data_IF_154531341585
#
_entry.id   IF_154531341585
#
_cell.length_a   1.000
_cell.length_b   1.000
_cell.length_c   1.000
_cell.angle_alpha   90.00
_cell.angle_beta   90.00
_cell.angle_gamma   90.00
#
_symmetry.space_group_name_H-M   'P 1'
#
loop_
_entity.id
_entity.type
_entity.pdbx_description
1 polymer ?
#
# COMPACT_ATOMS: atom_id res chain seq x y z
N UNK A 1 -68.81 32.13 9.58
CA UNK A 1 -68.05 31.76 8.38
C UNK A 1 -66.66 31.65 9.47
N UNK A 2 -65.97 30.69 8.96
CA UNK A 2 -64.68 30.63 9.71
C UNK A 2 -63.56 31.96 9.54
N UNK A 3 -62.72 32.57 9.54
CA UNK A 3 -61.75 33.78 9.70
C UNK A 3 -60.90 33.24 8.87
N UNK A 4 -60.16 33.65 7.57
CA UNK A 4 -59.30 33.27 6.31
C UNK A 4 -58.12 32.71 6.72
N UNK A 5 -57.49 32.52 8.14
CA UNK A 5 -56.31 32.09 8.67
C UNK A 5 -56.58 30.67 9.09
N UNK A 6 -57.98 30.51 9.64
CA UNK A 6 -58.14 29.36 10.11
C UNK A 6 -58.73 28.89 9.37
N UNK A 7 -59.04 28.58 8.02
CA UNK A 7 -59.25 28.05 6.69
C UNK A 7 -57.88 27.58 6.26
N UNK A 8 -57.16 28.84 6.20
CA UNK A 8 -55.48 28.21 5.86
C UNK A 8 -54.96 27.00 7.05
N UNK A 9 -55.24 27.14 8.01
CA UNK A 9 -54.46 26.09 8.86
C UNK A 9 -55.36 25.20 8.67
N UNK A 10 -56.39 24.80 8.98
CA UNK A 10 -57.20 23.42 8.27
C UNK A 10 -56.58 22.90 7.03
N UNK A 11 -56.55 23.78 6.64
CA UNK A 11 -56.02 23.17 4.63
C UNK A 11 -54.26 22.83 5.23
N UNK A 12 -53.66 23.34 6.12
CA UNK A 12 -51.90 22.88 6.58
C UNK A 12 -52.27 21.52 7.17
N UNK A 13 -52.77 21.48 8.12
CA UNK A 13 -53.05 20.02 9.32
C UNK A 13 -53.57 19.03 8.32
N UNK A 14 -54.68 19.22 7.64
CA UNK A 14 -55.28 18.30 6.81
C UNK A 14 -54.15 18.18 5.37
N UNK A 15 -53.38 18.76 5.26
CA UNK A 15 -52.28 18.40 4.21
C UNK A 15 -52.81 18.71 2.99
N UNK A 16 -53.78 19.54 2.29
CA UNK A 16 -54.34 20.29 1.26
C UNK A 16 -53.42 21.36 0.45
N UNK A 17 -52.46 20.83 0.10
CA UNK A 17 -51.47 21.75 -0.37
C UNK A 17 -52.05 22.87 -1.64
N UNK A 18 -52.78 22.44 -2.58
CA UNK A 18 -53.69 23.18 -3.37
C UNK A 18 -54.40 24.58 -2.87
N UNK A 19 -55.22 23.93 -2.04
CA UNK A 19 -55.85 24.38 -1.38
C UNK A 19 -55.12 25.59 -0.72
N UNK A 20 -54.30 25.00 0.45
CA UNK A 20 -53.81 26.39 1.46
C UNK A 20 -52.86 27.07 0.38
N UNK A 21 -51.96 26.76 -0.96
CA UNK A 21 -51.53 27.74 -1.65
C UNK A 21 -52.61 28.46 -2.79
N UNK A 22 -53.56 28.53 -2.51
CA UNK A 22 -54.39 29.05 -3.14
C UNK A 22 -55.45 30.24 -2.40
N UNK A 23 -55.89 30.16 -0.68
CA UNK A 23 -56.18 30.91 0.33
C UNK A 23 -54.50 31.53 0.24
N UNK A 24 -53.35 31.00 0.45
CA UNK A 24 -52.05 31.75 0.55
C UNK A 24 -52.24 33.25 -0.73
N UNK A 25 -51.93 32.62 -1.86
CA UNK A 25 -51.82 33.35 -2.92
C UNK A 25 -52.78 34.63 -2.97
N UNK A 26 -54.29 34.30 -2.64
CA UNK A 26 -55.28 35.01 -3.30
C UNK A 26 -55.38 36.31 -2.01
N UNK A 27 -54.82 35.83 -0.44
CA UNK A 27 -55.17 36.30 0.59
C UNK A 27 -53.80 37.77 0.77
N UNK A 28 -53.35 38.78 0.38
CA UNK A 28 -52.65 39.54 0.52
C UNK A 28 -52.61 39.80 2.32
N UNK A 29 -53.26 39.57 3.14
CA UNK A 29 -53.55 40.54 4.97
C UNK A 29 -53.10 39.04 5.20
N UNK A 30 -53.16 38.26 4.60
CA UNK A 30 -52.61 36.94 5.29
C UNK A 30 -51.45 36.45 4.93
N UNK A 31 -50.66 36.77 3.85
CA UNK A 31 -49.81 36.94 3.63
C UNK A 31 -49.00 37.67 4.91
N UNK A 32 -49.30 39.06 4.82
CA UNK A 32 -48.46 40.55 6.09
C UNK A 32 -48.53 39.90 7.36
N UNK A 33 -49.62 39.09 7.55
CA UNK A 33 -49.71 38.64 9.23
C UNK A 33 -49.29 37.01 9.67
N UNK A 34 -48.65 36.86 8.56
CA UNK A 34 -48.47 35.13 9.12
C UNK A 34 -47.06 35.34 9.27
N UNK A 35 -46.79 34.55 10.21
CA UNK A 35 -45.53 34.36 10.99
C UNK A 35 -45.29 32.76 10.99
N UNK A 36 -44.44 32.64 10.16
CA UNK A 36 -44.20 30.73 9.91
C UNK A 36 -43.47 30.71 10.99
N UNK A 37 -42.63 31.06 12.20
CA UNK A 37 -42.22 30.78 13.31
C UNK A 37 -43.33 30.71 14.87
N UNK A 38 -44.16 31.50 14.42
CA UNK A 38 -45.23 31.40 15.72
C UNK A 38 -45.77 30.00 15.63
N UNK A 39 -46.09 29.39 17.03
CA UNK A 39 -46.62 28.54 16.97
C UNK A 39 -47.99 28.89 17.11
N UNK A 40 -48.71 27.54 16.30
CA UNK A 40 -49.91 27.82 16.73
C UNK A 40 -50.83 27.42 18.13
N UNK A 41 -50.04 26.86 19.51
CA UNK A 41 -50.20 27.28 20.65
C UNK A 41 -50.43 25.89 21.40
N UNK A 42 -50.95 25.40 22.37
CA UNK A 42 -50.80 24.18 23.60
C UNK A 42 -51.88 23.23 22.79
N UNK A 43 -53.10 23.62 22.08
CA UNK A 43 -53.89 22.32 21.39
C UNK A 43 -53.19 21.61 20.02
N UNK A 44 -52.34 22.23 19.76
CA UNK A 44 -51.82 21.93 18.58
C UNK A 44 -50.11 21.89 18.81
N UNK A 45 -49.70 21.09 20.09
CA UNK A 45 -48.60 20.90 20.56
C UNK A 45 -47.39 21.94 19.86
N UNK A 46 -47.61 23.09 20.10
CA UNK A 46 -47.20 24.26 19.84
C UNK A 46 -45.97 23.81 18.04
N UNK A 47 -47.01 23.03 16.96
CA UNK A 47 -46.41 23.33 16.47
C UNK A 47 -46.74 24.62 15.14
N UNK A 48 -45.71 25.07 14.52
CA UNK A 48 -45.32 25.54 13.53
C UNK A 48 -46.19 25.39 11.91
N UNK A 49 -46.47 26.54 11.91
CA UNK A 49 -46.77 26.70 9.93
C UNK A 49 -45.71 25.54 9.08
N UNK A 50 -44.51 25.97 9.93
CA UNK A 50 -43.61 25.35 9.01
C UNK A 50 -43.33 23.35 9.03
N UNK A 51 -43.64 23.47 10.57
CA UNK A 51 -43.86 21.64 10.88
C UNK A 51 -45.10 21.05 10.12
N UNK A 52 -46.03 21.79 10.05
CA UNK A 52 -47.03 21.10 8.80
C UNK A 52 -47.07 21.26 7.39
N UNK A 53 -46.45 22.18 6.89
CA UNK A 53 -45.75 22.15 5.90
C UNK A 53 -44.91 21.03 5.31
N UNK A 54 -43.68 20.68 6.40
CA UNK A 54 -42.72 19.96 6.47
C UNK A 54 -43.39 18.63 6.69
N UNK A 55 -44.70 18.20 7.45
CA UNK A 55 -45.45 16.67 7.60
C UNK A 55 -45.82 16.65 6.49
N UNK A 56 -46.19 17.26 5.61
CA UNK A 56 -47.00 16.69 4.24
C UNK A 56 -46.10 17.10 3.10
N UNK A 57 -44.87 17.26 3.28
CA UNK A 57 -44.05 17.91 2.31
C UNK A 57 -44.68 18.94 0.72
N UNK A 58 -45.00 19.83 1.67
CA UNK A 58 -45.48 20.76 0.98
C UNK A 58 -44.76 21.98 0.42
N UNK A 59 -44.02 21.42 -1.05
CA UNK A 59 -42.99 22.17 -1.04
C UNK A 59 -43.16 23.14 -1.53
N UNK A 60 -44.57 24.12 -2.07
CA UNK A 60 -44.46 25.35 -2.53
C UNK A 60 -44.20 26.53 -1.65
N UNK A 61 -45.15 25.70 -0.02
CA UNK A 61 -45.25 26.90 0.61
C UNK A 61 -44.23 26.36 1.35
N UNK A 62 -43.27 25.67 1.59
CA UNK A 62 -42.20 25.10 2.79
C UNK A 62 -41.28 26.27 1.90
N UNK A 63 -40.93 26.49 0.45
CA UNK A 63 -40.29 27.13 0.29
C UNK A 63 -40.38 28.75 0.34
N UNK A 64 -41.57 28.88 0.43
CA UNK A 64 -42.40 30.43 0.31
C UNK A 64 -42.46 30.77 2.03
N UNK A 65 -41.95 30.35 2.83
CA UNK A 65 -41.88 30.51 4.47
C UNK A 65 -40.80 30.69 4.60
N UNK A 66 -39.72 28.83 4.05
CA UNK A 66 -38.14 29.26 3.98
C UNK A 66 -37.69 30.93 3.83
N UNK A 67 -37.64 30.98 2.47
CA UNK A 67 -37.29 31.87 1.34
C UNK A 67 -38.40 32.87 1.53
N UNK A 68 -39.29 33.49 1.69
CA UNK A 68 -39.57 34.51 1.42
C UNK A 68 -40.61 35.19 2.63
N UNK A 69 -40.21 34.66 3.71
CA UNK A 69 -40.88 35.14 5.07
C UNK A 69 -40.05 34.56 6.47
N UNK A 70 -38.69 34.38 6.50
CA UNK A 70 -37.72 34.19 7.22
C UNK A 70 -37.98 32.74 8.09
N UNK A 71 -39.08 31.76 8.15
CA UNK A 71 -39.09 30.56 8.38
C UNK A 71 -37.63 30.24 9.06
N UNK A 72 -37.84 29.70 10.18
CA UNK A 72 -36.46 28.82 10.64
C UNK A 72 -36.83 27.63 11.01
N UNK A 73 -36.70 26.74 10.27
CA UNK A 73 -36.77 25.02 10.31
C UNK A 73 -36.21 24.20 11.87
N UNK A 74 -35.39 25.21 12.76
CA UNK A 74 -34.91 24.86 13.81
C UNK A 74 -35.53 24.67 14.66
N UNK A 75 -36.71 25.82 14.87
CA UNK A 75 -37.66 25.76 16.03
C UNK A 75 -38.22 24.64 16.42
N UNK A 76 -38.77 24.33 17.60
CA UNK A 76 -38.99 23.36 18.09
C UNK A 76 -40.60 23.36 18.99
N UNK A 77 -41.05 22.08 18.79
CA UNK A 77 -42.69 21.56 18.92
C UNK A 77 -42.35 21.65 21.07
N UNK A 78 -43.37 21.16 21.03
CA UNK A 78 -43.41 20.37 22.48
C UNK A 78 -42.83 19.12 22.44
N UNK A 79 -42.73 18.53 21.65
CA UNK A 79 -41.64 16.96 21.88
C UNK A 79 -40.65 17.39 21.10
N UNK A 80 -40.17 18.38 21.16
CA UNK A 80 -38.34 18.93 20.44
C UNK A 80 -37.97 18.55 18.99
N UNK A 81 -39.36 18.59 18.92
CA UNK A 81 -39.18 17.88 17.14
C UNK A 81 -39.19 19.43 16.39
N UNK A 82 -38.14 19.46 15.42
CA UNK A 82 -37.81 20.57 14.03
C UNK A 82 -38.54 19.75 13.49
N UNK A 83 -38.68 20.81 12.43
CA UNK A 83 -39.25 20.68 10.79
C UNK A 83 -38.81 19.58 10.03
N UNK A 84 -37.38 18.91 9.97
CA UNK A 84 -36.91 18.56 8.88
C UNK A 84 -37.22 16.43 9.93
N UNK A 85 -37.63 16.66 11.38
CA UNK A 85 -37.50 15.20 11.87
C UNK A 85 -39.31 14.83 11.28
N UNK A 86 -40.08 15.86 11.44
CA UNK A 86 -41.78 15.70 11.07
C UNK A 86 -41.71 15.43 8.93
N UNK A 87 -40.47 15.96 8.57
CA UNK A 87 -40.33 15.79 6.89
C UNK A 87 -39.82 14.14 6.90
N UNK A 88 -38.69 13.74 7.45
CA UNK A 88 -38.57 12.43 7.75
C UNK A 88 -39.15 11.69 7.88
N UNK A 89 -40.45 11.69 9.09
CA UNK A 89 -41.43 11.29 9.71
C UNK A 89 -42.19 10.57 8.12
N UNK A 90 -41.61 9.66 7.85
CA UNK A 90 -43.01 8.77 6.62
C UNK A 90 -44.12 8.39 6.96
N UNK A 91 -45.49 7.90 5.98
CA UNK A 91 -46.22 7.91 6.55
C UNK A 91 -47.02 6.58 7.16
N UNK A 92 -46.14 5.40 7.41
CA UNK A 92 -45.88 4.23 7.89
C UNK A 92 -45.44 4.69 9.28
N UNK A 93 -44.77 5.43 9.92
CA UNK A 93 -44.26 6.10 11.10
C UNK A 93 -45.68 6.46 11.96
N UNK A 94 -46.76 7.29 11.34
CA UNK A 94 -47.25 8.24 11.35
C UNK A 94 -48.83 7.65 12.27
N UNK A 95 -48.83 5.98 12.25
CA UNK A 95 -50.20 5.54 12.54
C UNK A 95 -49.90 5.43 14.30
N UNK A 96 -49.48 6.05 14.63
CA UNK A 96 -49.47 5.51 16.47
C UNK A 96 -49.97 7.48 16.61
N UNK A 97 -50.88 7.29 17.34
CA UNK A 97 -51.68 8.57 18.08
C UNK A 97 -52.05 9.88 17.23
N UNK A 98 -52.90 10.00 16.74
CA UNK A 98 -53.96 11.27 17.00
C UNK A 98 -53.62 12.28 15.55
N UNK A 99 -53.22 11.15 13.90
CA UNK A 99 -52.92 12.23 13.04
C UNK A 99 -54.28 11.64 12.33
N UNK A 100 -55.03 13.05 12.06
CA UNK A 100 -55.88 13.29 11.19
C UNK A 100 -55.69 12.53 9.77
N UNK A 101 -56.38 11.96 9.06
CA UNK A 101 -56.95 10.67 7.99
C UNK A 101 -55.59 10.89 7.34
N UNK A 102 -55.38 9.62 6.96
CA UNK A 102 -54.32 9.26 5.95
C UNK A 102 -54.99 9.87 4.48
N UNK A 103 -53.89 10.75 3.19
CA UNK A 103 -53.99 11.33 2.34
C UNK A 103 -53.86 9.89 1.98
N UNK A 104 -54.42 9.30 0.56
CA UNK A 104 -54.36 8.54 -0.56
C UNK A 104 -52.90 8.06 -0.99
N UNK A 105 -52.33 7.27 -0.04
CA UNK A 105 -50.37 7.43 -0.22
C UNK A 105 -50.18 6.82 -1.70
N UNK A 106 -49.10 7.75 -2.48
CA UNK A 106 -48.66 7.46 -3.17
C UNK A 106 -47.42 7.66 -3.29
N UNK A 107 -46.61 6.21 -2.83
CA UNK A 107 -45.16 6.26 -1.67
C UNK A 107 -44.16 6.95 -2.62
N UNK A 108 -43.95 6.76 -3.68
CA UNK A 108 -43.28 7.43 -4.90
C UNK A 108 -43.14 8.68 -4.90
N UNK A 109 -44.28 9.28 -5.34
CA UNK A 109 -44.58 10.71 -5.89
C UNK A 109 -43.49 11.55 -4.45
N UNK A 110 -44.51 10.84 -3.28
CA UNK A 110 -44.96 11.44 -1.75
C UNK A 110 -43.19 11.63 -1.35
N UNK A 111 -42.38 10.49 -1.49
CA UNK A 111 -40.12 10.71 -1.33
C UNK A 111 -39.97 11.54 -1.87
N UNK A 112 -39.96 11.59 -3.28
CA UNK A 112 -38.90 12.30 -4.04
C UNK A 112 -39.59 14.21 -3.43
N UNK A 113 -41.15 14.55 -3.12
CA UNK A 113 -41.36 15.80 -2.80
C UNK A 113 -40.95 15.83 -1.69
N UNK A 114 -40.49 15.38 -0.41
CA UNK A 114 -39.92 15.04 0.60
C UNK A 114 -38.21 15.50 0.58
N UNK A 115 -37.88 14.51 -0.24
CA UNK A 115 -36.31 14.86 -0.52
C UNK A 115 -36.28 16.54 -0.89
N UNK A 116 -36.77 16.56 -2.45
CA UNK A 116 -37.11 18.13 -2.50
C UNK A 116 -37.25 19.70 -1.36
N UNK A 117 -37.70 19.13 -0.85
CA UNK A 117 -38.27 19.77 0.78
C UNK A 117 -37.29 19.65 1.97
N UNK A 118 -36.82 18.35 1.90
CA UNK A 118 -35.21 18.40 2.93
C UNK A 118 -34.56 18.92 1.77
N UNK A 119 -33.86 19.05 0.62
CA UNK A 119 -33.05 19.71 0.25
C UNK A 119 -33.38 21.12 0.32
N UNK A 120 -34.48 21.85 0.74
CA UNK A 120 -34.67 23.28 0.47
C UNK A 120 -34.41 23.81 2.14
N UNK A 121 -34.68 22.62 2.94
CA UNK A 121 -34.63 23.21 4.47
C UNK A 121 -32.97 23.23 4.65
N UNK A 122 -32.24 22.14 4.18
CA UNK A 122 -30.73 22.25 4.09
C UNK A 122 -30.03 23.04 3.54
N UNK A 123 -30.52 24.08 2.76
CA UNK A 123 -30.19 25.27 2.00
C UNK A 123 -30.03 26.61 2.94
N UNK A 124 -30.87 26.36 3.44
CA UNK A 124 -31.84 27.44 4.10
C UNK A 124 -30.28 28.16 5.04
N UNK A 125 -30.44 29.10 4.83
CA UNK A 125 -29.42 30.08 5.68
C UNK A 125 -30.40 31.08 6.18
N UNK A 126 -29.87 30.78 7.78
CA UNK A 126 -30.64 31.97 9.01
C UNK A 126 -29.94 33.28 8.79
N UNK A 127 -30.08 34.20 10.09
CA UNK A 127 -29.65 35.01 10.44
C UNK A 127 -27.70 35.53 10.77
N UNK A 128 -27.49 36.31 10.65
CA UNK A 128 -25.83 36.37 10.48
C UNK A 128 -25.66 35.95 12.27
N UNK A 129 -24.90 35.32 12.35
CA UNK A 129 -24.12 34.69 13.81
C UNK A 129 -23.44 36.11 13.95
N UNK A 130 -22.50 36.30 15.38
CA UNK A 130 -21.77 37.11 15.68
C UNK A 130 -20.15 37.00 15.02
N UNK A 131 -20.42 35.83 14.79
CA UNK A 131 -18.72 35.57 14.41
C UNK A 131 -18.90 35.23 12.36
N UNK A 132 -19.52 35.93 12.07
CA UNK A 132 -19.63 36.09 10.71
C UNK A 132 -20.27 34.74 9.94
N UNK A 133 -20.28 33.92 10.26
CA UNK A 133 -21.18 32.85 10.32
C UNK A 133 -22.65 32.96 10.14
N UNK A 134 -23.52 32.16 8.50
CA UNK A 134 -25.21 32.11 8.55
C UNK A 134 -25.47 30.73 9.77
N UNK A 135 -27.03 31.40 10.02
CA UNK A 135 -27.42 29.90 10.85
C UNK A 135 -27.80 29.16 9.77
N UNK A 136 -28.00 27.84 10.05
CA UNK A 136 -27.92 26.77 9.31
C UNK A 136 -29.18 25.37 9.78
N UNK A 137 -29.65 24.52 8.91
CA UNK A 137 -30.53 23.87 9.29
C UNK A 137 -29.59 23.33 11.04
N UNK A 138 -30.38 22.44 11.57
CA UNK A 138 -29.47 21.35 12.43
C UNK A 138 -29.99 20.07 12.40
N UNK A 139 -29.13 19.72 11.54
CA UNK A 139 -29.25 18.19 10.81
C UNK A 139 -29.16 17.71 11.99
N UNK A 140 -28.24 17.02 13.11
CA UNK A 140 -28.35 16.08 14.24
C UNK A 140 -29.29 16.83 15.53
N UNK A 141 -29.85 17.67 15.25
CA UNK A 141 -31.07 18.34 16.23
C UNK A 141 -32.02 17.20 16.68
N UNK A 142 -32.11 16.66 18.24
CA UNK A 142 -32.63 15.79 18.45
C UNK A 142 -33.68 15.97 19.46
N UNK A 143 -34.95 14.92 19.16
CA UNK A 143 -36.41 15.19 19.93
C UNK A 143 -36.47 14.73 21.28
N UNK A 144 -37.40 14.55 22.09
CA UNK A 144 -37.67 14.36 23.39
C UNK A 144 -36.73 12.68 23.73
N UNK A 145 -36.90 11.73 22.46
CA UNK A 145 -36.40 10.51 23.07
C UNK A 145 -34.96 10.34 22.32
N UNK A 146 -34.40 11.58 22.03
CA UNK A 146 -33.12 11.55 21.38
C UNK A 146 -32.97 11.19 19.43
N UNK A 147 -33.89 10.43 19.22
CA UNK A 147 -34.11 10.49 17.72
C UNK A 147 -33.33 11.63 16.81
N UNK A 148 -32.61 11.68 15.90
CA UNK A 148 -32.31 12.66 15.04
C UNK A 148 -33.25 12.29 13.77
N UNK A 149 -33.65 13.41 12.74
CA UNK A 149 -34.08 13.11 11.68
C UNK A 149 -33.73 12.11 11.04
N UNK A 150 -32.61 11.91 11.06
CA UNK A 150 -31.89 10.47 10.08
C UNK A 150 -32.41 9.38 10.93
N UNK A 151 -33.23 9.23 12.05
CA UNK A 151 -33.75 8.29 12.29
C UNK A 151 -34.82 7.63 12.33
N UNK A 152 -35.51 8.66 12.15
CA UNK A 152 -36.94 8.60 11.33
C UNK A 152 -36.85 8.82 9.51
N UNK A 153 -35.87 9.04 9.23
CA UNK A 153 -35.92 8.66 7.34
C UNK A 153 -35.41 6.71 7.25
N UNK A 154 -34.28 6.36 8.16
CA UNK A 154 -34.12 5.04 8.43
C UNK A 154 -35.27 4.45 8.47
N UNK A 155 -35.79 4.74 9.31
CA UNK A 155 -37.14 3.83 10.01
C UNK A 155 -38.51 3.83 9.12
N UNK A 156 -38.54 5.08 8.27
CA UNK A 156 -39.34 5.05 7.36
C UNK A 156 -39.52 4.93 5.65
N UNK A 157 -37.79 4.33 5.78
CA UNK A 157 -37.33 3.31 4.67
C UNK A 157 -36.90 4.58 3.62
N UNK A 158 -36.87 6.06 3.56
CA UNK A 158 -36.95 6.96 3.16
C UNK A 158 -35.59 7.30 2.02
N UNK A 159 -34.40 6.40 1.39
CA UNK A 159 -33.76 6.24 0.93
C UNK A 159 -32.68 7.50 0.30
N UNK A 160 -33.31 8.21 -0.36
CA UNK A 160 -33.21 9.64 -1.10
C UNK A 160 -32.61 10.43 0.16
N UNK A 161 -33.32 10.51 1.21
CA UNK A 161 -33.42 11.73 2.37
C UNK A 161 -32.31 11.28 3.11
N UNK A 162 -32.14 9.92 3.30
CA UNK A 162 -31.05 9.15 4.54
C UNK A 162 -30.04 9.82 3.73
N UNK A 163 -29.52 9.49 1.69
CA UNK A 163 -28.39 9.83 1.47
C UNK A 163 -28.32 10.97 1.52
N UNK A 164 -29.16 12.00 1.36
CA UNK A 164 -29.21 13.48 1.43
C UNK A 164 -28.33 14.11 2.98
N UNK A 165 -28.93 13.12 4.21
CA UNK A 165 -28.81 13.72 5.40
C UNK A 165 -27.33 13.25 5.58
N UNK A 166 -27.02 12.16 4.82
CA UNK A 166 -25.36 11.34 5.27
C UNK A 166 -24.75 12.16 4.15
N UNK A 167 -24.74 12.75 3.43
CA UNK A 167 -23.84 14.07 2.18
C UNK A 167 -23.88 15.25 3.31
N UNK A 168 -24.59 15.25 4.11
CA UNK A 168 -24.72 16.78 4.61
C UNK A 168 -24.09 16.65 6.14
N UNK A 169 -23.26 15.57 6.51
CA UNK A 169 -22.61 15.57 7.71
C UNK A 169 -23.69 14.94 9.05
N UNK A 170 -24.98 14.33 8.53
CA UNK A 170 -25.46 13.44 9.73
C UNK A 170 -25.18 12.76 10.37
N UNK A 171 -25.06 12.72 11.86
CA UNK A 171 -23.98 11.75 12.46
C UNK A 171 -24.66 10.42 12.53
N UNK A 172 -24.35 9.04 11.26
CA UNK A 172 -24.37 7.82 11.72
C UNK A 172 -24.63 7.42 12.71
N UNK A 173 -23.79 7.71 13.67
CA UNK A 173 -23.39 6.70 15.27
C UNK A 173 -24.42 7.40 16.09
N UNK A 174 -25.03 8.67 15.86
CA UNK A 174 -26.30 9.00 16.90
C UNK A 174 -26.86 7.51 17.76
N UNK A 175 -27.12 7.48 18.96
CA UNK A 175 -28.25 6.28 19.55
C UNK A 175 -29.07 7.53 20.29
N UNK A 176 -30.15 6.89 20.09
CA UNK A 176 -31.74 7.18 20.43
C UNK A 176 -31.74 7.02 22.24
N UNK A 177 -32.44 6.97 22.97
CA UNK A 177 -32.88 6.51 24.32
C UNK A 177 -33.05 5.22 24.36
N UNK A 178 -33.43 4.06 23.04
CA UNK A 178 -33.16 2.52 23.31
C UNK A 178 -31.96 2.13 22.93
N UNK A 179 -30.84 3.01 23.06
CA UNK A 179 -29.73 2.77 22.32
C UNK A 179 -29.59 2.13 20.98
N UNK A 180 -30.89 2.63 19.93
CA UNK A 180 -30.32 2.15 18.44
C UNK A 180 -30.08 3.41 17.78
N UNK A 181 -29.29 3.08 16.94
CA UNK A 181 -28.71 3.97 15.87
C UNK A 181 -29.54 3.87 14.79
N UNK A 182 -29.43 4.78 13.95
CA UNK A 182 -30.11 4.80 12.76
C UNK A 182 -30.06 3.85 11.64
N UNK A 183 -29.49 3.04 11.88
CA UNK A 183 -29.25 1.64 10.84
C UNK A 183 -30.30 0.34 11.31
N UNK A 184 -29.75 0.65 12.93
CA UNK A 184 -31.05 -0.14 13.99
C UNK A 184 -32.98 0.04 13.46
N UNK A 185 -33.16 1.18 13.27
CA UNK A 185 -34.02 1.70 13.15
C UNK A 185 -34.94 1.46 11.98
N UNK A 186 -33.79 1.18 10.54
CA UNK A 186 -33.95 0.76 9.36
C UNK A 186 -34.32 -0.89 9.57
N UNK A 187 -33.05 -1.42 10.61
CA UNK A 187 -33.61 -3.13 10.56
C UNK A 187 -34.63 -3.58 10.70
N UNK A 188 -35.40 -2.59 12.10
CA UNK A 188 -36.03 -2.57 13.07
C UNK A 188 -37.65 -2.76 12.33
N UNK A 189 -37.39 -1.79 10.68
CA UNK A 189 -38.48 -1.49 10.31
C UNK A 189 -38.71 -2.83 9.11
N UNK A 190 -37.70 -3.57 8.90
CA UNK A 190 -37.26 -4.44 8.21
C UNK A 190 -36.80 -4.23 6.18
N UNK A 191 -36.29 -2.48 6.49
CA UNK A 191 -35.27 -1.84 5.75
C UNK A 191 -34.34 -2.19 5.14
N UNK A 192 -33.53 -3.20 4.96
CA UNK A 192 -32.34 -4.28 4.67
C UNK A 192 -31.78 -3.04 3.73
N UNK A 193 -31.90 -3.04 2.95
CA UNK A 193 -31.09 -2.70 1.63
C UNK A 193 -30.52 -1.25 1.84
N UNK A 194 -31.27 -0.39 3.07
CA UNK A 194 -30.89 0.57 3.72
C UNK A 194 -30.10 0.72 4.55
N UNK A 195 -30.59 -0.65 5.85
CA UNK A 195 -29.82 -0.55 6.56
C UNK A 195 -28.31 -1.48 5.93
N UNK A 196 -28.16 -1.96 5.88
CA UNK A 196 -27.19 -2.36 4.73
C UNK A 196 -26.24 -1.49 3.74
N UNK A 197 -26.73 -0.44 3.59
CA UNK A 197 -26.00 1.22 3.15
C UNK A 197 -25.19 1.67 3.85
N UNK A 198 -26.66 1.86 5.08
CA UNK A 198 -25.74 2.41 6.27
C UNK A 198 -24.80 2.11 7.66
N UNK A 199 -25.04 0.39 7.22
CA UNK A 199 -23.56 -0.10 7.86
C UNK A 199 -22.42 0.10 7.35
N UNK A 200 -22.73 -0.13 5.60
CA UNK A 200 -21.13 0.05 4.80
C UNK A 200 -20.95 1.46 5.25
N UNK A 201 -21.64 2.36 5.16
CA UNK A 201 -21.31 3.73 5.51
C UNK A 201 -20.78 3.67 6.60
N UNK A 202 -21.37 3.26 7.40
CA UNK A 202 -20.68 3.14 9.23
C UNK A 202 -19.31 2.73 9.06
N UNK A 203 -19.39 1.35 8.48
CA UNK A 203 -17.55 0.50 8.19
C UNK A 203 -16.82 1.68 7.45
N UNK A 204 -17.33 2.39 6.73
CA UNK A 204 -15.95 3.28 6.07
C UNK A 204 -16.07 4.65 6.25
N UNK A 205 -16.89 5.27 7.04
CA UNK A 205 -17.15 6.57 7.68
C UNK A 205 -16.21 6.19 8.73
N UNK A 206 -15.06 6.63 8.97
CA UNK A 206 -13.73 6.47 10.18
C UNK A 206 -13.83 8.38 10.48
N UNK A 207 -14.13 7.34 12.16
CA UNK A 207 -14.15 8.41 12.88
C UNK A 207 -13.11 9.65 12.74
N UNK A 208 -13.58 10.65 13.55
CA UNK A 208 -12.41 11.82 13.68
C UNK A 208 -11.50 11.48 14.06
N UNK A 209 -11.73 11.20 15.46
CA UNK A 209 -10.90 10.32 16.53
C UNK A 209 -9.87 9.42 16.09
N UNK A 210 -10.11 8.43 15.15
CA UNK A 210 -9.69 7.62 14.71
C UNK A 210 -8.15 7.74 13.25
N UNK A 211 -8.58 8.96 12.76
CA UNK A 211 -7.50 10.04 12.18
C UNK A 211 -6.83 10.47 13.13
N UNK A 212 -6.90 11.25 14.42
CA UNK A 212 -5.54 11.06 15.27
C UNK A 212 -4.93 9.82 15.97
N UNK A 213 -5.32 9.18 16.06
CA UNK A 213 -4.85 7.89 16.31
C UNK A 213 -4.33 6.93 15.19
N UNK A 214 -4.77 7.12 13.73
CA UNK A 214 -4.34 6.26 12.61
C UNK A 214 -3.14 7.48 12.22
N UNK A 215 -2.70 8.91 12.56
CA UNK A 215 -1.57 9.26 12.53
C UNK A 215 -0.77 9.29 13.45
N UNK A 216 -0.63 8.74 14.74
CA UNK A 216 -0.20 8.65 15.58
C UNK A 216 0.69 7.29 15.01
N UNK A 217 -0.09 6.52 14.89
CA UNK A 217 0.36 4.88 14.54
C UNK A 217 1.05 4.84 13.19
N UNK A 218 0.76 5.84 12.29
CA UNK A 218 1.26 5.93 10.94
C UNK A 218 2.31 6.49 11.11
N UNK A 219 2.65 7.63 12.37
CA UNK A 219 4.02 8.48 12.80
C UNK A 219 4.94 6.71 13.35
N UNK A 220 4.50 6.21 13.92
CA UNK A 220 4.89 4.83 14.22
C UNK A 220 5.74 3.55 12.79
N UNK A 221 4.67 4.19 11.60
CA UNK A 221 5.24 3.29 11.06
C UNK A 221 5.74 3.73 9.85
N UNK A 222 6.26 4.77 10.11
CA UNK A 222 7.09 5.12 9.18
C UNK A 222 8.38 4.24 9.31
N UNK A 223 7.94 3.16 8.07
CA UNK A 223 9.00 2.24 8.04
C UNK A 223 10.58 2.87 8.15
N UNK A 224 11.05 3.10 8.75
CA UNK A 224 12.75 3.07 9.03
C UNK A 224 13.78 3.12 7.35
N UNK A 225 13.86 4.42 7.30
CA UNK A 225 14.78 4.58 5.51
C UNK A 225 15.53 3.63 5.77
N UNK A 226 16.33 2.93 6.57
CA UNK A 226 17.28 1.48 6.19
C UNK A 226 16.81 0.51 6.71
N UNK A 227 17.37 -0.73 6.35
CA UNK A 227 17.12 -2.20 6.80
C UNK A 227 18.53 -2.61 7.20
N UNK A 228 18.45 -3.19 8.47
CA UNK A 228 19.72 -4.27 9.13
C UNK A 228 20.12 -5.55 7.99
N UNK A 229 20.87 -5.17 7.39
CA UNK A 229 21.08 -6.93 6.45
C UNK A 229 21.83 -7.86 7.57
N UNK A 230 21.84 -9.09 7.60
CA UNK A 230 22.47 -10.62 7.76
C UNK A 230 23.57 -10.37 6.36
N UNK A 231 24.73 -11.26 7.00
CA UNK A 231 25.27 -12.01 5.96
C UNK A 231 24.56 -12.81 4.93
N UNK A 232 23.45 -13.60 5.46
CA UNK A 232 23.04 -14.53 4.27
C UNK A 232 22.20 -13.43 3.65
N UNK A 233 21.61 -12.18 3.79
CA UNK A 233 20.62 -11.42 3.32
C UNK A 233 21.71 -10.47 2.33
N UNK A 234 23.01 -10.08 2.64
CA UNK A 234 24.09 -9.83 1.99
C UNK A 234 24.05 -10.92 0.32
N UNK A 235 24.52 -11.72 1.00
CA UNK A 235 24.49 -13.22 -0.15
C UNK A 235 23.48 -13.15 -1.24
N UNK A 236 22.49 -12.86 -0.80
CA UNK A 236 20.73 -13.06 -1.56
C UNK A 236 21.28 -11.77 -2.73
N UNK A 237 21.25 -10.86 -1.84
CA UNK A 237 21.33 -9.66 -2.34
C UNK A 237 22.14 -9.69 -4.29
N UNK A 238 23.50 -10.31 -3.56
CA UNK A 238 24.77 -10.57 -4.37
C UNK A 238 24.26 -11.60 -5.61
N UNK A 239 23.58 -12.49 -5.27
CA UNK A 239 22.81 -13.17 -6.17
C UNK A 239 22.17 -13.01 -6.73
N UNK A 240 21.14 -12.11 -6.46
CA UNK A 240 19.77 -11.31 -7.19
C UNK A 240 20.78 -10.51 -8.84
N UNK A 241 21.93 -9.83 -7.70
CA UNK A 241 22.16 -8.99 -8.82
C UNK A 241 22.96 -9.80 -10.06
N UNK A 242 23.70 -11.10 -9.94
CA UNK A 242 24.13 -11.60 -10.63
C UNK A 242 23.00 -12.16 -11.56
N UNK A 243 21.83 -12.55 -11.46
CA UNK A 243 20.97 -13.54 -12.02
C UNK A 243 20.45 -11.87 -12.95
N UNK A 244 19.87 -10.91 -12.28
CA UNK A 244 19.66 -9.87 -12.88
C UNK A 244 20.70 -9.32 -14.33
N UNK A 245 21.75 -9.10 -14.10
CA UNK A 245 23.22 -8.86 -15.10
C UNK A 245 23.06 -9.91 -15.84
N UNK A 246 23.15 -11.08 -15.45
CA UNK A 246 23.01 -12.36 -16.46
C UNK A 246 22.12 -12.21 -17.50
N UNK A 247 20.90 -11.96 -17.20
CA UNK A 247 19.59 -11.81 -18.12
C UNK A 247 19.70 -10.33 -18.89
N UNK A 248 19.96 -9.37 -18.43
CA UNK A 248 20.83 -8.23 -19.21
C UNK A 248 21.62 -8.26 -20.12
N UNK A 249 22.65 -9.40 -19.85
CA UNK A 249 23.78 -9.50 -20.47
C UNK A 249 23.52 -10.72 -21.72
N UNK A 250 22.54 -11.46 -21.25
CA UNK A 250 22.02 -12.77 -22.18
C UNK A 250 23.40 -13.97 -22.07
N UNK A 251 23.78 -13.91 -20.74
CA UNK A 251 25.26 -14.53 -20.36
C UNK A 251 25.20 -16.04 -19.34
N UNK A 252 25.75 -16.83 -18.97
CA UNK A 252 25.57 -17.68 -17.86
C UNK A 252 25.67 -16.77 -16.54
N UNK A 253 25.25 -17.41 -15.64
CA UNK A 253 25.61 -16.73 -14.37
C UNK A 253 26.57 -16.83 -14.01
N UNK A 254 28.12 -18.05 -14.35
CA UNK A 254 29.12 -17.86 -13.86
C UNK A 254 29.70 -16.76 -14.29
N UNK A 255 29.76 -16.97 -15.72
CA UNK A 255 29.64 -15.00 -16.80
C UNK A 255 29.80 -14.15 -16.21
N UNK A 256 28.47 -13.66 -15.92
CA UNK A 256 28.00 -12.80 -15.27
C UNK A 256 28.69 -12.17 -14.26
N UNK A 257 29.28 -13.45 -13.06
CA UNK A 257 29.70 -13.27 -11.66
C UNK A 257 31.01 -12.60 -12.15
N UNK A 258 32.23 -13.51 -12.97
CA UNK A 258 32.94 -13.01 -13.24
C UNK A 258 33.40 -11.78 -14.35
N UNK A 259 32.41 -11.32 -15.00
CA UNK A 259 32.22 -10.31 -15.65
C UNK A 259 32.07 -8.83 -14.09
N UNK A 260 30.79 -9.02 -12.81
CA UNK A 260 30.81 -7.98 -12.28
C UNK A 260 32.00 -8.16 -11.16
N UNK A 261 32.64 -9.21 -11.08
CA UNK A 261 34.39 -9.00 -10.37
C UNK A 261 35.17 -8.17 -11.06
N UNK A 262 35.35 -8.92 -12.36
CA UNK A 262 36.11 -7.75 -12.86
C UNK A 262 36.05 -5.82 -12.87
N UNK A 263 34.58 -6.29 -12.77
CA UNK A 263 34.51 -4.35 -12.86
C UNK A 263 33.76 -4.03 -11.53
N UNK A 264 34.54 -4.46 -10.22
CA UNK A 264 34.70 -4.01 -8.93
C UNK A 264 32.75 -4.03 -8.56
N UNK A 265 32.35 -5.10 -9.03
CA UNK A 265 30.45 -4.80 -8.95
C UNK A 265 29.79 -3.80 -9.01
N UNK A 266 30.54 -3.14 -10.07
CA UNK A 266 29.97 -1.78 -10.44
C UNK A 266 29.07 -2.29 -12.09
N UNK A 267 27.25 -2.37 -11.78
CA UNK A 267 26.54 -2.32 -12.81
C UNK A 267 26.46 -1.91 -14.00
N UNK A 268 26.33 -0.57 -13.83
CA UNK A 268 26.51 0.00 -14.29
C UNK A 268 28.05 0.60 -15.26
N UNK A 269 28.73 0.38 -15.01
CA UNK A 269 29.93 0.54 -15.63
C UNK A 269 30.27 -0.56 -16.66
N UNK A 270 29.54 -1.84 -15.80
CA UNK A 270 29.61 -3.09 -16.89
C UNK A 270 28.93 -3.50 -17.73
N UNK A 271 27.85 -2.58 -18.00
CA UNK A 271 26.87 -2.28 -18.98
C UNK A 271 26.88 -1.36 -19.76
N UNK A 272 27.95 -0.17 -19.75
CA UNK A 272 28.53 0.79 -20.39
C UNK A 272 30.23 0.26 -21.42
N UNK A 273 30.44 -0.73 -20.53
CA UNK A 273 31.99 -1.44 -21.20
C UNK A 273 31.38 -2.11 -21.95
N UNK A 274 30.40 -3.20 -21.80
CA UNK A 274 29.46 -4.18 -22.62
C UNK A 274 28.93 -3.40 -23.85
N UNK A 275 28.69 -2.66 -23.81
CA UNK A 275 27.28 -1.82 -24.93
C UNK A 275 28.11 -1.27 -25.78
N UNK A 276 29.94 -1.25 -25.10
CA UNK A 276 30.64 -0.11 -25.54
C UNK A 276 31.55 -1.06 -26.81
N UNK A 277 31.79 -2.34 -25.78
CA UNK A 277 32.57 -3.75 -26.75
C UNK A 277 32.93 -5.16 -25.92
N UNK A 278 31.61 -6.15 -26.08
CA UNK A 278 31.59 -6.99 -25.35
C UNK A 278 32.73 -8.19 -25.61
N UNK A 279 33.28 -8.36 -26.55
CA UNK A 279 34.12 -8.83 -26.84
C UNK A 279 35.35 -8.63 -26.15
N UNK A 280 36.31 -7.45 -25.98
CA UNK A 280 37.07 -6.75 -25.41
C UNK A 280 36.70 -6.94 -23.63
N UNK A 281 35.51 -6.78 -23.48
CA UNK A 281 35.05 -7.17 -21.80
C UNK A 281 34.90 -8.41 -21.39
N UNK A 282 34.88 -9.38 -21.76
CA UNK A 282 34.80 -10.79 -21.88
C UNK A 282 36.31 -11.19 -22.06
N UNK A 283 37.38 -10.53 -23.02
CA UNK A 283 38.72 -11.48 -23.02
C UNK A 283 39.39 -11.06 -21.71
N UNK A 284 38.83 -9.09 -21.68
CA UNK A 284 39.95 -8.32 -20.33
C UNK A 284 39.61 -9.25 -18.88
N UNK A 285 38.48 -9.88 -18.61
CA UNK A 285 37.70 -10.42 -17.91
C UNK A 285 38.27 -12.39 -17.91
N UNK A 286 38.77 -12.56 -18.86
CA UNK A 286 38.83 -13.93 -18.73
C UNK A 286 37.72 -14.44 -18.84
N UNK A 287 36.86 -14.53 -19.74
CA UNK A 287 35.37 -15.64 -19.36
C UNK A 287 35.10 -15.56 -21.12
N UNK A 288 34.90 -16.47 -22.06
CA UNK A 288 34.60 -17.08 -22.78
C UNK A 288 33.06 -16.24 -23.13
N UNK A 289 33.07 -15.56 -24.43
CA UNK A 289 31.72 -14.88 -25.08
C UNK A 289 30.98 -16.04 -25.06
N UNK A 290 29.29 -15.52 -24.35
CA UNK A 290 28.16 -16.28 -24.17
C UNK A 290 27.97 -16.61 -25.93
N UNK A 291 27.90 -18.09 -26.30
CA UNK A 291 27.41 -18.33 -27.84
C UNK A 291 26.15 -17.66 -28.02
N UNK A 292 25.65 -16.89 -28.89
CA UNK A 292 24.40 -16.65 -29.13
C UNK A 292 23.28 -17.90 -28.67
N UNK A 293 22.25 -18.64 -28.14
CA UNK A 293 21.31 -19.50 -28.36
C UNK A 293 21.24 -19.09 -30.44
N UNK A 294 21.36 -20.87 -31.15
CA UNK A 294 20.70 -20.70 -31.86
C UNK A 294 19.67 -20.43 -32.25
N UNK A 295 19.11 -19.11 -33.28
CA UNK A 295 18.11 -18.50 -33.45
C UNK A 295 17.13 -19.58 -34.00
N UNK A 296 16.25 -20.21 -33.34
CA UNK A 296 14.98 -20.87 -34.06
C UNK A 296 14.77 -23.12 -33.71
N UNK A 297 15.69 -22.96 -32.89
CA UNK A 297 15.76 -24.42 -32.46
C UNK A 297 14.88 -24.63 -30.87
N UNK A 298 13.76 -25.41 -30.90
CA UNK A 298 13.80 -25.41 -29.48
C UNK A 298 14.53 -26.69 -28.82
N UNK A 299 14.88 -25.99 -27.47
CA UNK A 299 16.00 -26.74 -26.84
C UNK A 299 16.13 -27.88 -26.08
N UNK A 300 14.82 -29.00 -26.54
CA UNK A 300 14.93 -30.31 -25.75
C UNK A 300 15.00 -31.59 -26.83
N UNK A 301 15.32 -30.94 -27.57
CA UNK A 301 15.72 -32.18 -28.76
C UNK A 301 17.44 -31.77 -29.45
N UNK A 302 18.51 -31.42 -28.25
CA UNK A 302 19.48 -31.55 -28.26
C UNK A 302 20.38 -31.69 -27.13
N UNK A 303 19.45 -32.46 -26.40
CA UNK A 303 19.85 -33.00 -25.01
C UNK A 303 20.96 -34.48 -25.62
N UNK A 304 22.08 -34.76 -25.84
CA UNK A 304 22.34 -35.97 -25.37
C UNK A 304 21.82 -36.91 -24.35
N UNK A 305 21.03 -38.00 -24.36
CA UNK A 305 20.32 -38.44 -23.54
C UNK A 305 21.58 -38.94 -22.70
N UNK A 306 21.59 -39.08 -21.15
CA UNK A 306 22.37 -38.84 -20.45
C UNK A 306 22.89 -40.37 -20.70
N UNK A 307 24.24 -40.21 -21.02
CA UNK A 307 25.00 -41.32 -21.05
C UNK A 307 25.46 -41.87 -19.44
N UNK A 308 24.49 -43.25 -19.37
CA UNK A 308 25.73 -43.47 -18.41
C UNK A 308 27.04 -43.81 -18.52
N UNK A 309 27.92 -44.05 -17.59
CA UNK A 309 29.50 -43.87 -17.22
C UNK A 309 29.41 -45.03 -18.42
N UNK A 310 30.82 -44.74 -19.45
CA UNK A 310 31.13 -45.59 -19.95
C UNK A 310 32.69 -45.61 -19.64
N UNK A 311 32.15 -46.84 -19.03
CA UNK A 311 34.26 -47.42 -17.91
C UNK A 311 34.20 -48.33 -19.44
N UNK A 312 35.45 -47.49 -19.74
CA UNK A 312 36.10 -47.78 -21.02
C UNK A 312 37.10 -49.17 -20.16
N UNK A 313 36.85 -50.77 -19.82
CA UNK A 313 37.55 -52.12 -20.11
C UNK A 313 36.56 -52.77 -20.48
N UNK A 314 36.60 -53.07 -21.86
CA UNK A 314 36.19 -54.31 -22.17
C UNK A 314 36.84 -55.57 -22.39
N UNK A 315 35.61 -56.49 -21.54
CA UNK A 315 36.06 -57.76 -22.32
C UNK A 315 35.50 -59.18 -20.93
N UNK A 316 34.48 -59.56 -21.48
CA UNK A 316 34.60 -60.80 -21.72
C UNK A 316 35.44 -61.80 -21.22
N UNK A 317 34.71 -62.73 -20.52
CA UNK A 317 35.48 -64.15 -19.79
C UNK A 317 35.85 -64.91 -20.96
N UNK A 318 36.80 -65.36 -21.59
CA UNK A 318 37.37 -66.28 -22.22
C UNK A 318 38.53 -66.37 -21.37
N UNK A 319 39.18 -67.43 -20.70
CA UNK A 319 40.56 -67.39 -20.44
C UNK A 319 41.45 -67.65 -21.94
N UNK A 320 42.28 -67.51 -22.25
CA UNK A 320 44.23 -67.55 -22.62
C UNK A 320 44.51 -66.19 -22.92
N UNK A 321 45.89 -65.87 -22.51
CA UNK A 321 47.08 -65.89 -22.79
C UNK A 321 47.43 -64.38 -22.75
N UNK A 322 48.25 -64.49 -21.75
CA UNK A 322 49.57 -63.30 -21.27
C UNK A 322 49.79 -62.48 -22.69
N UNK A 323 50.41 -61.42 -22.62
CA UNK A 323 51.10 -61.00 -23.60
C UNK A 323 51.82 -59.22 -23.21
N UNK A 324 52.66 -58.94 -21.98
CA UNK A 324 52.72 -57.54 -22.23
C UNK A 324 53.54 -56.79 -22.90
N UNK A 325 53.45 -55.37 -23.18
CA UNK A 325 54.02 -54.34 -23.56
C UNK A 325 53.94 -53.24 -23.14
N UNK A 326 55.21 -52.48 -22.51
CA UNK A 326 55.17 -51.17 -22.01
C UNK A 326 55.39 -50.13 -22.83
N UNK A 327 54.91 -48.65 -22.26
CA UNK A 327 54.90 -47.48 -22.64
C UNK A 327 53.49 -47.07 -23.27
N UNK A 328 52.73 -46.20 -22.59
CA UNK A 328 53.16 -44.89 -22.06
C UNK A 328 51.99 -44.20 -21.09
N UNK A 329 52.29 -43.89 -19.64
CA UNK A 329 52.27 -43.34 -18.69
C UNK A 329 52.42 -41.99 -18.61
N UNK A 330 51.97 -41.49 -19.33
CA UNK A 330 51.78 -39.62 -19.53
C UNK A 330 51.24 -39.13 -18.44
N UNK A 331 52.41 -38.98 -17.58
CA UNK A 331 52.32 -38.40 -15.78
C UNK A 331 52.48 -37.30 -16.55
N UNK A 332 51.69 -35.99 -16.36
CA UNK A 332 51.38 -34.93 -16.05
C UNK A 332 52.31 -34.26 -15.46
N UNK A 333 53.30 -33.39 -15.70
CA UNK A 333 53.90 -32.75 -14.54
C UNK A 333 53.57 -31.27 -14.07
N UNK A 334 53.65 -31.35 -12.99
CA UNK A 334 53.16 -29.90 -12.38
C UNK A 334 54.54 -28.65 -13.06
N UNK A 335 54.19 -27.47 -13.59
CA UNK A 335 55.01 -26.45 -14.33
C UNK A 335 55.86 -25.47 -13.22
N UNK A 336 54.86 -25.93 -11.69
CA UNK A 336 55.24 -25.27 -10.27
C UNK A 336 56.17 -25.65 -9.63
N UNK A 337 55.71 -26.83 -9.48
CA UNK A 337 56.95 -27.85 -8.75
C UNK A 337 57.77 -28.97 -9.10
N UNK A 338 57.11 -28.80 -10.70
CA UNK A 338 57.93 -30.32 -11.41
C UNK A 338 58.14 -31.79 -10.45
N UNK A 339 56.95 -31.49 -10.13
CA UNK A 339 56.38 -32.96 -9.43
C UNK A 339 55.47 -33.64 -10.30
N UNK A 340 55.20 -35.38 -10.40
CA UNK A 340 53.83 -35.95 -11.01
C UNK A 340 52.77 -35.67 -10.89
N UNK A 341 52.22 -35.13 -11.28
CA UNK A 341 50.76 -35.06 -11.05
C UNK A 341 49.75 -36.67 -11.51
N UNK A 342 49.48 -36.82 -9.75
CA UNK A 342 49.16 -38.32 -9.33
C UNK A 342 47.54 -38.35 -10.17
N UNK A 343 47.35 -39.60 -11.08
CA UNK A 343 46.06 -40.28 -11.58
C UNK A 343 45.06 -39.86 -10.87
N UNK A 344 45.41 -39.87 -9.44
CA UNK A 344 44.68 -40.63 -8.36
C UNK A 344 43.84 -38.91 -7.84
N UNK A 345 44.48 -37.74 -8.53
CA UNK A 345 44.25 -36.70 -7.47
C UNK A 345 42.79 -36.28 -8.53
N UNK A 346 41.99 -35.68 -8.19
CA UNK A 346 41.27 -34.87 -9.22
C UNK A 346 41.65 -33.98 -10.12
N UNK A 347 42.05 -33.79 -11.26
CA UNK A 347 42.35 -32.72 -11.68
C UNK A 347 41.84 -31.06 -11.36
N UNK A 348 42.87 -30.06 -11.34
CA UNK A 348 42.06 -29.12 -11.23
C UNK A 348 41.53 -28.39 -12.38
N UNK A 349 40.13 -28.95 -13.22
CA UNK A 349 39.39 -28.28 -14.32
C UNK A 349 39.45 -27.17 -14.60
N UNK A 350 40.78 -26.30 -15.33
CA UNK A 350 40.80 -24.85 -15.37
C UNK A 350 40.32 -24.58 -17.04
N UNK A 351 39.56 -23.77 -17.27
CA UNK A 351 38.96 -23.47 -18.99
C UNK A 351 40.42 -22.99 -19.45
N UNK A 352 41.07 -22.27 -19.33
CA UNK A 352 42.85 -22.17 -19.73
C UNK A 352 43.64 -23.37 -19.90
N UNK A 353 43.39 -24.81 -19.51
CA UNK A 353 44.09 -25.48 -19.61
C UNK A 353 45.32 -25.84 -19.32
N UNK A 354 45.73 -25.20 -18.16
CA UNK A 354 46.66 -24.91 -17.80
C UNK A 354 46.50 -25.83 -16.30
N UNK A 355 47.42 -26.95 -16.11
CA UNK A 355 47.79 -28.03 -15.08
C UNK A 355 48.93 -28.06 -14.21
N UNK A 356 48.21 -27.27 -12.91
CA UNK A 356 49.06 -27.45 -11.81
C UNK A 356 48.47 -28.48 -10.82
N UNK A 357 49.50 -29.06 -9.86
CA UNK A 357 49.12 -30.09 -8.94
C UNK A 357 48.10 -29.35 -7.43
N UNK A 358 47.53 -30.19 -7.01
CA UNK A 358 46.75 -29.19 -5.88
C UNK A 358 47.21 -28.74 -4.68
N UNK A 359 48.64 -29.16 -4.17
CA UNK A 359 49.35 -28.39 -3.18
C UNK A 359 49.67 -27.28 -4.10
N UNK A 360 49.95 -27.03 -5.03
CA UNK A 360 50.70 -25.53 -5.68
C UNK A 360 49.65 -24.91 -5.67
N UNK A 361 48.17 -25.55 -6.03
CA UNK A 361 46.81 -24.42 -5.89
C UNK A 361 46.84 -23.87 -4.36
N UNK A 362 47.02 -24.87 -3.90
CA UNK A 362 46.39 -24.25 -2.30
C UNK A 362 46.96 -23.65 -1.66
N UNK A 363 48.75 -24.05 -2.19
CA UNK A 363 49.54 -22.31 -1.79
C UNK A 363 49.54 -21.22 -2.33
N UNK A 364 49.11 -21.09 -3.64
CA UNK A 364 48.89 -20.01 -3.92
C UNK A 364 47.47 -19.13 -3.51
N UNK A 365 46.93 -20.16 -3.77
CA UNK A 365 45.21 -19.47 -3.12
C UNK A 365 45.04 -19.00 -2.15
N UNK A 366 45.92 -20.22 -0.86
CA UNK A 366 46.04 -19.89 0.63
C UNK A 366 47.07 -17.96 0.85
N UNK A 367 47.64 -18.20 -0.16
CA UNK A 367 48.59 -16.63 0.00
C UNK A 367 47.63 -15.94 -0.62
N UNK A 368 47.32 -15.68 -1.59
CA UNK A 368 46.94 -14.79 -2.31
C UNK A 368 45.05 -14.05 -1.24
N UNK A 369 44.72 -15.37 -0.66
CA UNK A 369 43.36 -15.01 0.36
C UNK A 369 44.26 -14.35 1.39
N UNK A 370 45.14 -14.71 1.93
CA UNK A 370 46.31 -14.35 3.09
C UNK A 370 46.74 -12.66 2.80
N UNK A 371 46.94 -12.22 1.59
CA UNK A 371 47.48 -11.43 0.54
C UNK A 371 46.11 -10.10 0.80
N UNK A 372 45.24 -10.41 0.89
CA UNK A 372 44.17 -9.96 1.18
C UNK A 372 43.11 -9.03 -0.23
N UNK A 373 43.81 -9.45 -1.43
CA UNK A 373 43.23 -9.29 -2.89
C UNK A 373 42.74 -10.60 -3.47
N UNK A 374 41.31 -10.66 -2.68
CA UNK A 374 40.72 -11.98 -2.94
C UNK A 374 39.86 -11.66 -4.55
N UNK A 375 39.60 -10.51 -4.06
CA UNK A 375 38.83 -10.08 -5.46
C UNK A 375 38.66 -10.45 -6.93
N UNK A 376 39.87 -10.36 -7.63
CA UNK A 376 40.78 -11.10 -9.28
C UNK A 376 41.79 -12.01 -8.58
N UNK A 377 41.54 -13.08 -8.52
CA UNK A 377 42.28 -14.15 -8.43
C UNK A 377 42.67 -14.78 -9.95
N UNK A 378 43.34 -14.89 -10.20
CA UNK A 378 44.22 -15.07 -11.47
C UNK A 378 44.72 -16.36 -11.64
N UNK A 379 44.95 -17.24 -12.83
CA UNK A 379 45.83 -18.20 -12.78
C UNK A 379 47.19 -17.86 -13.16
N UNK A 380 47.72 -19.20 -12.13
CA UNK A 380 49.54 -19.22 -11.64
C UNK A 380 50.15 -18.59 -12.73
N UNK A 381 49.39 -19.22 -14.10
CA UNK A 381 50.31 -19.27 -15.38
C UNK A 381 50.77 -17.82 -15.87
N UNK A 382 51.73 -17.87 -16.44
CA UNK A 382 52.68 -16.84 -17.26
C UNK A 382 51.76 -16.29 -18.44
N UNK A 383 51.22 -14.94 -18.25
CA UNK A 383 50.25 -14.16 -19.07
C UNK A 383 49.01 -14.64 -19.36
N UNK A 384 48.49 -15.31 -18.56
CA UNK A 384 47.36 -16.15 -18.21
C UNK A 384 46.23 -15.00 -17.34
N UNK A 385 44.96 -14.24 -17.84
CA UNK A 385 44.29 -13.27 -17.53
C UNK A 385 43.04 -14.31 -16.77
N UNK A 386 42.96 -15.45 -17.08
CA UNK A 386 41.58 -16.41 -16.76
C UNK A 386 41.12 -15.95 -15.56
N UNK A 387 40.08 -15.82 -14.60
CA UNK A 387 39.86 -15.53 -13.55
C UNK A 387 39.49 -17.18 -13.04
N UNK A 388 39.24 -17.36 -11.76
CA UNK A 388 39.85 -18.90 -10.94
C UNK A 388 38.57 -18.74 -10.17
N UNK A 389 37.27 -19.55 -10.89
CA UNK A 389 36.11 -20.06 -10.49
C UNK A 389 35.85 -20.51 -9.05
N UNK A 390 34.87 -20.16 -8.14
CA UNK A 390 34.57 -19.88 -7.09
C UNK A 390 34.22 -21.45 -6.48
N UNK A 391 33.72 -22.23 -7.39
CA UNK A 391 33.86 -23.69 -6.93
C UNK A 391 35.07 -24.54 -6.85
N UNK A 392 36.09 -23.62 -7.86
CA UNK A 392 37.50 -24.20 -7.65
C UNK A 392 38.18 -23.74 -6.52
N UNK A 393 38.13 -22.80 -5.81
CA UNK A 393 38.47 -22.53 -4.36
C UNK A 393 37.83 -22.92 -3.62
N UNK A 394 36.49 -23.60 -3.31
CA UNK A 394 35.99 -23.80 -2.33
C UNK A 394 36.60 -25.39 -2.54
N UNK A 395 36.95 -26.07 -3.43
CA UNK A 395 36.69 -27.21 -3.51
C UNK A 395 38.94 -27.64 -3.06
N UNK A 396 39.54 -26.71 -3.15
CA UNK A 396 40.96 -26.94 -3.19
C UNK A 396 41.58 -26.60 -1.98
N UNK A 397 40.88 -24.90 -1.04
CA UNK A 397 41.04 -24.67 -0.21
C UNK A 397 40.60 -25.29 1.23
N UNK A 398 41.09 -25.00 2.19
CA UNK A 398 40.46 -25.44 3.67
C UNK A 398 39.24 -24.61 3.74
N UNK A 399 38.60 -25.00 4.66
CA UNK A 399 37.00 -24.53 4.75
C UNK A 399 37.58 -22.79 5.52
N UNK A 400 38.35 -22.78 6.37
CA UNK A 400 38.83 -21.42 7.38
C UNK A 400 39.03 -20.56 6.22
N UNK A 401 39.99 -20.92 5.21
CA UNK A 401 40.33 -19.71 3.81
C UNK A 401 39.29 -19.51 3.49
N UNK A 402 38.07 -20.73 2.52
CA UNK A 402 36.92 -20.16 2.01
C UNK A 402 35.87 -19.41 2.73
N UNK A 403 35.77 -19.60 3.68
CA UNK A 403 35.12 -18.34 4.52
C UNK A 403 35.73 -16.47 4.61
N UNK A 404 37.17 -16.91 4.90
CA UNK A 404 38.13 -15.05 4.21
C UNK A 404 37.56 -14.95 3.01
N UNK A 405 37.70 -16.03 1.97
CA UNK A 405 37.19 -15.63 0.72
C UNK A 405 36.30 -15.10 0.18
N UNK A 406 34.70 -15.80 1.19
CA UNK A 406 33.71 -14.93 0.91
C UNK A 406 33.37 -13.97 1.19
N UNK A 407 34.22 -13.91 2.36
CA UNK A 407 34.07 -12.11 3.37
C UNK A 407 34.77 -11.67 2.74
N UNK A 408 35.97 -11.24 1.99
CA UNK A 408 36.28 -10.26 0.87
C UNK A 408 35.34 -10.17 -0.08
N UNK A 409 34.80 -10.95 -0.82
CA UNK A 409 33.92 -10.99 -2.02
C UNK A 409 33.01 -10.28 -1.68
N UNK A 410 31.57 -10.50 -0.12
CA UNK A 410 31.29 -9.96 0.26
C UNK A 410 31.54 -8.22 0.66
N UNK A 411 32.59 -8.21 1.07
CA UNK A 411 33.41 -6.89 1.14
C UNK A 411 33.20 -5.97 -0.03
N UNK A 412 33.52 -6.23 -0.87
CA UNK A 412 33.85 -5.88 -2.11
C UNK A 412 32.30 -5.45 -2.36
N UNK A 413 31.18 -6.34 -3.17
CA UNK A 413 30.27 -5.81 -3.45
C UNK A 413 29.68 -5.15 -2.49
N UNK A 414 29.66 -4.93 -1.11
CA UNK A 414 29.13 -3.68 -0.38
C UNK A 414 30.15 -2.70 -0.04
N UNK A 415 31.40 -2.38 -0.35
CA UNK A 415 32.31 -1.24 -0.44
C UNK A 415 31.90 -0.39 -1.81
N UNK A 416 31.55 -1.25 -2.68
CA UNK A 416 31.14 -0.35 -4.30
C UNK A 416 29.73 -0.17 -4.56
N UNK A 417 29.28 -0.72 -3.63
CA UNK A 417 27.45 -0.20 -3.30
C UNK A 417 27.60 1.02 -2.50
N UNK A 418 26.65 2.12 -2.88
CA UNK A 418 26.32 3.45 -2.69
C UNK A 418 25.34 3.32 -1.31
N UNK A 419 24.46 2.47 -1.60
CA UNK A 419 23.12 2.27 -0.77
C UNK A 419 23.03 0.90 0.65
N UNK A 420 24.35 0.46 0.48
CA UNK A 420 24.69 -0.49 1.68
C UNK A 420 26.31 -0.17 2.19
N UNK A 421 26.00 -0.04 3.58
CA UNK A 421 27.05 0.10 4.36
C UNK A 421 27.78 -0.61 5.52
N UNK A 422 28.93 -1.35 6.09
CA UNK A 422 29.36 -2.09 7.13
C UNK A 422 29.12 -1.57 7.97
N UNK A 423 28.30 -2.24 9.37
CA UNK A 423 28.59 -1.61 10.55
C UNK A 423 29.75 -1.47 11.21
N UNK A 424 30.20 -0.52 11.69
CA UNK A 424 31.22 -0.23 12.17
C UNK A 424 32.07 -1.23 12.91
N UNK A 425 31.21 -1.77 14.16
CA UNK A 425 31.50 -2.02 15.39
C UNK A 425 33.01 -3.31 15.07
N UNK A 426 33.52 -3.68 16.03
CA UNK A 426 34.48 -4.61 15.42
C UNK A 426 34.06 -6.57 15.81
N UNK A 427 33.77 -7.07 14.79
CA UNK A 427 33.31 -8.59 15.23
C UNK A 427 31.63 -8.32 14.86
N UNK A 428 31.22 -7.42 14.40
CA UNK A 428 29.54 -7.25 13.46
C UNK A 428 29.85 -7.60 11.78
N UNK A 429 29.78 -8.77 11.59
CA UNK A 429 29.73 -8.87 9.90
C UNK A 429 27.92 -8.24 9.18
N UNK A 430 27.17 -7.78 10.05
CA UNK A 430 26.17 -6.83 9.88
C UNK A 430 26.03 -5.78 8.65
N UNK A 431 25.51 -5.56 7.63
CA UNK A 431 25.35 -4.28 6.91
C UNK A 431 23.83 -3.52 6.98
N UNK A 432 24.15 -2.18 6.85
CA UNK A 432 22.93 -1.90 6.57
C UNK A 432 22.34 -1.37 5.42
N UNK A 433 21.46 -1.54 4.45
CA UNK A 433 20.55 -0.89 3.36
C UNK A 433 20.06 0.34 3.49
N UNK A 434 20.03 1.79 3.36
CA UNK A 434 19.91 2.92 2.85
C UNK A 434 18.64 2.80 1.80
N UNK A 435 17.08 3.25 2.04
CA UNK A 435 16.21 2.75 0.75
C UNK A 435 15.92 4.43 0.47
N UNK A 436 16.71 5.16 -0.39
CA UNK A 436 16.64 5.96 -0.66
C UNK A 436 15.32 6.23 -1.32
N UNK A 437 13.97 6.79 -0.65
CA UNK A 437 12.89 7.38 -1.23
C UNK A 437 12.96 8.12 -2.96
N UNK A 438 12.66 7.43 -3.76
CA UNK A 438 12.58 7.86 -5.23
C UNK A 438 11.92 9.67 -5.27
N UNK A 439 13.24 10.20 -5.37
CA UNK A 439 12.36 11.79 -5.97
C UNK A 439 11.63 11.87 -7.26
N UNK A 440 10.53 10.76 -7.13
CA UNK A 440 9.23 11.25 -7.74
C UNK A 440 7.70 11.23 -7.28
N UNK A 441 7.77 12.19 -6.84
CA UNK A 441 6.34 12.46 -6.47
C UNK A 441 6.14 14.39 -6.25
N UNK A 442 5.44 14.45 -7.86
CA UNK A 442 4.81 16.29 -7.62
C UNK A 442 3.73 16.01 -6.62
N UNK A 443 4.04 16.42 -5.73
CA UNK A 443 2.56 16.02 -4.93
C UNK A 443 3.04 17.30 -3.77
N UNK A 444 2.41 18.08 -3.26
CA UNK A 444 2.72 19.32 -2.47
C UNK A 444 2.03 18.99 -1.20
N UNK A 445 2.56 17.99 -0.14
CA UNK A 445 2.99 18.12 0.98
C UNK A 445 3.75 19.00 2.07
N UNK A 446 3.44 20.33 2.64
CA UNK A 446 3.41 20.88 3.59
C UNK A 446 4.16 20.88 4.57
N UNK A 447 4.84 19.68 5.18
CA UNK A 447 5.13 19.16 6.11
C UNK A 447 6.29 18.20 6.11
N UNK A 448 7.16 18.22 4.95
CA UNK A 448 8.58 17.88 5.02
C UNK A 448 9.32 19.20 6.03
N UNK A 449 9.44 17.97 7.07
CA UNK A 449 11.05 18.45 8.04
C UNK A 449 12.09 18.40 6.85
N UNK A 450 13.10 19.18 7.13
CA UNK A 450 14.32 18.81 6.36
C UNK A 450 14.63 17.45 6.87
N UNK A 451 15.16 16.57 5.81
CA UNK A 451 15.96 15.03 5.98
C UNK A 451 17.02 15.72 6.58
N UNK A 452 17.34 14.76 7.90
CA UNK A 452 18.75 15.08 8.34
C UNK A 452 19.72 14.74 7.76
N UNK A 453 20.79 15.39 7.02
CA UNK A 453 21.71 15.24 6.26
C UNK A 453 22.18 13.79 6.57
N UNK A 454 22.13 12.66 7.50
CA UNK A 454 22.36 12.07 8.20
C UNK A 454 21.95 11.11 9.01
N UNK A 455 20.84 9.68 8.30
CA UNK A 455 20.18 9.36 9.32
C UNK A 455 20.98 8.83 10.09
N UNK A 456 21.00 8.45 11.46
CA UNK A 456 21.07 7.31 12.05
C UNK A 456 20.49 6.02 12.00
N UNK A 457 21.43 5.11 11.42
CA UNK A 457 21.01 3.75 11.63
C UNK A 457 21.27 2.95 12.18
N UNK A 458 20.62 1.36 12.40
CA UNK A 458 20.82 0.29 13.22
C UNK A 458 21.20 -1.40 12.20
N UNK A 459 22.14 -1.85 12.47
CA UNK A 459 22.30 -2.99 11.69
C UNK A 459 21.56 -4.06 12.61
N UNK A 460 20.53 -3.81 13.40
CA UNK A 460 19.66 -4.76 13.85
C UNK A 460 20.16 -5.77 15.17
N UNK A 461 20.85 -5.57 15.62
CA UNK A 461 21.51 -6.17 16.81
C UNK A 461 21.58 -4.75 18.27
N UNK A 462 21.41 -3.16 17.59
CA UNK A 462 21.22 -2.57 18.16
C UNK A 462 22.67 -1.98 18.61
N UNK A 463 23.18 -1.81 17.23
CA UNK A 463 23.98 -1.22 17.05
C UNK A 463 23.86 0.62 16.03
N UNK A 464 23.80 1.61 16.63
CA UNK A 464 23.52 2.85 16.05
C UNK A 464 24.93 3.50 15.64
N UNK A 465 24.91 3.36 14.50
CA UNK A 465 25.84 4.58 13.96
C UNK A 465 25.34 5.64 12.73
N UNK A 466 25.83 6.91 12.54
CA UNK A 466 25.45 7.81 11.88
C UNK A 466 25.66 7.21 10.14
N UNK A 467 25.05 7.02 9.36
CA UNK A 467 25.20 6.85 7.70
C UNK A 467 26.51 7.78 7.10
N UNK A 468 26.62 9.09 7.26
CA UNK A 468 27.39 9.46 6.65
C UNK A 468 28.88 9.55 7.05
N UNK A 469 29.22 9.40 9.01
CA UNK A 469 30.37 9.60 9.25
C UNK A 469 30.71 7.93 9.58
N UNK A 470 31.51 8.00 8.36
CA UNK A 470 32.02 6.66 7.97
C UNK A 470 33.67 6.53 9.12
N UNK A 471 34.12 8.01 9.49
CA UNK A 471 35.53 8.30 9.13
C UNK A 471 36.46 8.66 10.54
N UNK A 472 35.60 8.69 12.13
CA UNK A 472 36.44 9.28 13.32
C UNK A 472 36.17 8.32 14.52
N UNK A 473 35.87 7.42 14.65
CA UNK A 473 36.05 6.59 15.79
C UNK A 473 36.88 5.64 16.30
N UNK A 474 38.45 5.93 15.61
CA UNK A 474 39.89 5.14 16.14
C UNK A 474 40.46 6.66 16.67
N UNK A 475 40.03 6.80 17.67
CA UNK A 475 40.88 7.31 19.02
C UNK A 475 40.32 7.87 20.10
N UNK A 476 39.99 7.34 21.23
CA UNK A 476 40.41 7.88 22.49
C UNK A 476 40.46 6.27 23.37
#
# INVERSE_FOLDING_TARGET
>A
MGNTTTKFRKALINGDENLACQIYENNPQLKESLDPNTSYGEPYQHNTPLHYAARHGMNRILGTFLFGRDGNPNKRNVHNETSMHLLCMGPQIMISEGALHPRLARPVEDDFRRADCLQMILRWKGAKLDQGEYERAAIDAVDNKKNTPLHYAAASGMKTCVELLVKHGGDLFAENENKDTPCDCAEKQHHKDLALNLESQMVFSRDPEAEEIEAEYAALDKREPYEGLRPQDLRRLKDMLIVETADMLQAPLFTAEALLRAHDWDREKLLEAWMSNPENCCQRSGVQMPTPPPSGYNAWDTLPSPRTPRTTRSSVTSPDEISLSPGDLDTSLCDICMCSISVFEDPVDMPCGHDFCRGCWESFLNLKIQEGEAHNIFCPAYDCFQLVPVDIIESVVSKEMDKRYLQFDIKAFVENNPAIKWCPTPGCERAVRLTKQGSNTSGSDALSFPLLRAPAVDCGKGHLFCWSVQDRLESA
#
